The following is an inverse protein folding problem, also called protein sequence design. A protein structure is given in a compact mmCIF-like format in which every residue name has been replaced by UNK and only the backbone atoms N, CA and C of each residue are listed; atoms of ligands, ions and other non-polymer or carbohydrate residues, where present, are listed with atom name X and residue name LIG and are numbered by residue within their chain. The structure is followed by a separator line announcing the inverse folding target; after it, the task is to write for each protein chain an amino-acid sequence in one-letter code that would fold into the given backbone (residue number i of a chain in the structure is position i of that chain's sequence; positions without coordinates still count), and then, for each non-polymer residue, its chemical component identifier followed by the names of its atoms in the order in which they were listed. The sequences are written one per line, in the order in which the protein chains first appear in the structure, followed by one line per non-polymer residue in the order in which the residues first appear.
data_IF_165538341038
#
_entry.id   IF_165538341038
#
_cell.length_a   1.000
_cell.length_b   1.000
_cell.length_c   1.000
_cell.angle_alpha   90.00
_cell.angle_beta   90.00
_cell.angle_gamma   90.00
#
_symmetry.space_group_name_H-M   'P 1'
#
loop_
_entity.id
_entity.type
_entity.pdbx_description
1 polymer ?
#
# COMPACT_ATOMS: atom_id res chain seq x y z
N UNK A 1 -14.54 -9.33 13.49
CA UNK A 1 -13.85 -8.58 14.05
C UNK A 1 -12.76 -8.82 13.81
N UNK A 2 -11.35 -9.43 14.10
CA UNK A 2 -10.53 -10.24 14.13
C UNK A 2 -9.80 -10.00 12.99
N UNK A 3 -11.17 -10.93 12.14
CA UNK A 3 -10.08 -11.17 10.82
C UNK A 3 -10.33 -10.24 9.82
N UNK A 4 -11.43 -9.30 9.60
CA UNK A 4 -11.17 -8.16 8.60
C UNK A 4 -10.25 -7.36 9.26
N UNK A 5 -9.85 -7.33 10.51
CA UNK A 5 -8.72 -6.51 10.60
C UNK A 5 -7.27 -7.15 10.18
N UNK A 6 -7.03 -8.58 10.26
CA UNK A 6 -6.13 -9.10 9.99
C UNK A 6 -5.66 -9.07 8.65
N UNK A 7 -6.77 -9.34 7.93
CA UNK A 7 -6.74 -9.26 6.30
C UNK A 7 -6.35 -7.45 6.10
N UNK A 8 -7.12 -6.41 6.60
CA UNK A 8 -6.47 -5.10 6.26
C UNK A 8 -5.35 -5.21 6.73
N UNK A 9 -4.76 -5.78 7.54
CA UNK A 9 -3.18 -5.59 8.03
C UNK A 9 -2.13 -6.59 7.11
N UNK A 10 -2.82 -7.28 6.80
CA UNK A 10 -1.89 -8.27 6.10
C UNK A 10 -1.83 -7.36 3.79
N UNK A 11 -3.13 -7.27 3.83
CA UNK A 11 -2.86 -6.71 2.55
C UNK A 11 -1.95 -5.39 2.43
N UNK A 12 -2.16 -4.09 3.05
CA UNK A 12 -1.50 -3.07 3.27
C UNK A 12 -0.25 -3.20 3.68
N UNK A 13 0.36 -4.17 4.77
CA UNK A 13 1.42 -4.33 5.02
C UNK A 13 1.99 -5.15 4.03
N UNK A 14 1.57 -6.12 3.22
CA UNK A 14 2.19 -6.51 1.91
C UNK A 14 2.55 -5.02 0.81
N UNK A 15 1.31 -4.41 0.73
CA UNK A 15 1.91 -3.27 -0.18
C UNK A 15 2.44 -2.30 0.17
N UNK A 16 2.60 -2.26 1.44
CA UNK A 16 3.99 -1.24 1.93
C UNK A 16 5.64 -1.75 2.25
N UNK A 17 5.28 -3.22 1.92
CA UNK A 17 6.80 -4.16 2.19
C UNK A 17 7.11 -3.61 0.76
N UNK A 18 6.26 -4.24 -0.02
CA UNK A 18 6.91 -4.24 -1.78
C UNK A 18 7.21 -2.63 -2.18
N UNK A 19 6.42 -1.79 -1.82
CA UNK A 19 6.68 -0.39 -2.20
C UNK A 19 8.54 0.02 -1.50
N UNK A 20 8.26 -0.78 -0.47
CA UNK A 20 9.42 -0.06 0.18
C UNK A 20 10.50 -1.24 -0.05
N UNK A 21 10.53 -2.13 -0.75
CA UNK A 21 11.58 -2.76 -1.89
C UNK A 21 12.02 -1.99 -2.89
N UNK A 22 10.76 -2.02 -3.35
CA UNK A 22 11.31 -1.42 -4.92
C UNK A 22 11.72 0.30 -4.42
N UNK A 23 11.02 1.02 -4.17
CA UNK A 23 11.60 2.82 -3.99
C UNK A 23 12.82 2.31 -3.18
N UNK A 24 13.32 1.38 -1.99
CA UNK A 24 14.91 1.05 -1.19
C UNK A 24 15.30 1.00 -2.87
N UNK A 25 15.34 0.34 -3.67
CA UNK A 25 16.08 -0.15 -4.56
C UNK A 25 16.41 1.00 -5.54
N UNK A 26 15.12 1.95 -6.20
CA UNK A 26 15.59 2.92 -6.86
C UNK A 26 16.15 3.80 -6.09
N UNK A 27 16.10 4.14 -4.94
CA UNK A 27 16.73 4.91 -4.11
C UNK A 27 18.71 4.86 -4.17
N UNK A 28 18.94 3.30 -4.16
CA UNK A 28 20.05 3.07 -4.14
C UNK A 28 20.73 2.95 -5.68
N UNK A 29 20.11 3.05 -6.90
CA UNK A 29 20.39 3.11 -7.84
C UNK A 29 20.66 4.87 -8.42
N UNK A 30 19.63 5.50 -7.56
CA UNK A 30 19.83 7.11 -7.89
C UNK A 30 18.47 7.92 -9.04
N UNK A 31 17.94 7.17 -8.74
CA UNK A 31 16.12 6.71 -9.96
C UNK A 31 15.28 6.82 -9.27
N UNK A 32 15.27 7.33 -8.30
CA UNK A 32 13.81 7.64 -7.32
C UNK A 32 13.44 8.70 -7.39
N UNK A 33 12.66 8.71 -7.97
CA UNK A 33 11.39 10.37 -8.62
C UNK A 33 10.36 10.16 -8.01
N UNK A 34 10.02 11.14 -7.41
CA UNK A 34 8.39 11.46 -6.62
C UNK A 34 7.14 11.53 -7.46
N UNK A 35 7.23 11.24 -8.63
CA UNK A 35 6.74 11.01 -9.44
C UNK A 35 6.04 9.23 -9.16
N UNK A 36 6.88 8.60 -8.80
CA UNK A 36 6.93 6.77 -8.94
C UNK A 36 6.18 6.28 -6.86
N UNK A 37 6.18 8.11 -6.26
CA UNK A 37 4.98 7.00 -5.38
C UNK A 37 3.38 7.20 -5.78
N UNK A 38 3.29 9.07 -6.71
CA UNK A 38 2.14 8.87 -6.86
C UNK A 38 1.50 7.95 -8.11
N UNK A 39 2.03 7.22 -8.80
CA UNK A 39 1.81 5.91 -10.14
C UNK A 39 1.78 4.77 -9.23
N UNK A 40 2.71 4.62 -7.95
CA UNK A 40 2.43 3.50 -7.09
C UNK A 40 1.55 3.18 -6.77
N UNK A 41 0.91 4.39 -5.73
CA UNK A 41 -0.39 4.55 -4.79
C UNK A 41 -1.57 4.94 -6.00
N UNK A 42 -1.58 5.20 -6.76
CA UNK A 42 -2.89 5.85 -7.53
C UNK A 42 -3.49 4.43 -7.94
N UNK A 43 -3.07 3.59 -8.49
CA UNK A 43 -3.94 2.44 -8.56
C UNK A 43 -4.83 1.79 -7.15
N UNK A 44 -3.54 1.74 -6.39
CA UNK A 44 -4.14 0.98 -4.93
C UNK A 44 -5.33 2.06 -4.38
N UNK A 45 -4.84 3.68 -4.47
CA UNK A 45 -5.91 4.45 -3.71
C UNK A 45 -7.83 4.20 -4.65
N UNK A 46 -7.42 3.92 -5.89
CA UNK A 46 -8.65 3.35 -7.20
C UNK A 46 -8.98 2.19 -6.24
N UNK A 47 -8.20 1.13 -6.02
CA UNK A 47 -8.95 -0.11 -6.07
C UNK A 47 -9.75 -0.04 -4.37
N UNK A 48 -9.16 0.72 -3.34
CA UNK A 48 -9.79 1.15 -2.32
C UNK A 48 -10.97 1.42 -2.30
N UNK A 49 -11.01 2.80 -3.24
CA UNK A 49 -12.19 3.44 -3.48
C UNK A 49 -13.62 3.03 -3.83
N UNK A 50 -13.59 1.43 -5.06
CA UNK A 50 -13.85 0.97 -5.61
C UNK A 50 -14.88 -0.24 -4.98
N UNK A 51 -14.21 -0.36 -3.31
CA UNK A 51 -14.25 -1.54 -2.67
C UNK A 51 -13.28 -2.47 -3.01
N UNK A 52 -12.56 -2.87 -3.68
CA UNK A 52 -11.77 -3.88 -4.05
C UNK A 52 -10.86 -4.30 -2.75
N UNK A 53 -9.87 -3.30 -2.51
CA UNK A 53 -9.29 -3.43 -1.13
C UNK A 53 -10.22 -3.33 -0.22
N UNK A 54 -9.42 -4.06 0.96
CA UNK A 54 -10.23 -3.05 2.40
C UNK A 54 -9.78 -1.99 2.86
N UNK A 55 -10.97 -0.81 3.26
CA UNK A 55 -9.95 -0.07 3.82
C UNK A 55 -9.06 0.08 4.54
N UNK A 56 -7.63 1.22 4.76
CA UNK A 56 -6.95 1.10 5.70
C UNK A 56 -7.28 1.53 7.07
N UNK A 57 -8.59 2.19 7.48
CA UNK A 57 -8.69 2.62 8.40
C UNK A 57 -9.45 1.38 9.24
N UNK A 58 -9.90 0.03 8.72
CA UNK A 58 -10.28 -0.93 9.51
C UNK A 58 -9.11 -2.05 10.10
N UNK A 59 -7.74 -1.54 9.42
CA UNK A 59 -6.89 -1.86 10.14
C UNK A 59 -6.42 -1.52 11.69
N UNK A 60 -7.28 -0.06 11.96
CA UNK A 60 -7.22 0.71 13.50
C UNK A 60 -8.15 0.75 14.01
N UNK A 61 -9.45 0.79 13.11
CA UNK A 61 -10.47 0.56 14.06
C UNK A 61 -11.46 -0.36 14.38
N UNK A 62 -10.53 -1.46 14.73
CA UNK A 62 -11.31 -2.63 15.09
C UNK A 62 -11.32 -3.64 16.31
#
# INVERSE_FOLDING_TARGET
MNEQRQQALAVWSMLVVAFLVVGGLLTTQGAFEPAFVALYWSPIAGATLVGILPRPWEALTA
#
